data_IF_277541857819
#
_entry.id   IF_277541857819
#
_cell.length_a   1.000
_cell.length_b   1.000
_cell.length_c   1.000
_cell.angle_alpha   90.00
_cell.angle_beta   90.00
_cell.angle_gamma   90.00
#
_symmetry.space_group_name_H-M   'P 1'
#
loop_
_entity.id
_entity.type
_entity.pdbx_description
1 polymer ?
#
# COMPACT_ATOMS: atom_id res chain seq x y z
N UNK A 1 -3.20 -21.55 -6.66
CA UNK A 1 -3.75 -20.26 -7.11
C UNK A 1 -4.62 -20.70 -6.34
N UNK A 2 -4.42 -19.98 -4.93
CA UNK A 2 -5.59 -20.17 -3.66
C UNK A 2 -6.47 -18.99 -4.68
N UNK A 3 -8.27 -19.19 -4.63
CA UNK A 3 -8.99 -18.63 -4.69
C UNK A 3 -9.14 -16.93 -4.46
N UNK A 4 -8.78 -16.47 -3.55
CA UNK A 4 -8.58 -15.51 -2.59
C UNK A 4 -7.55 -14.57 -3.53
N UNK A 5 -6.54 -15.02 -4.50
CA UNK A 5 -5.65 -13.95 -5.17
C UNK A 5 -6.18 -13.15 -6.26
N UNK A 6 -7.43 -14.07 -6.96
CA UNK A 6 -8.67 -13.08 -7.92
C UNK A 6 -8.72 -12.23 -7.11
N UNK A 7 -9.56 -12.82 -6.25
CA UNK A 7 -10.75 -11.58 -5.83
C UNK A 7 -10.15 -10.08 -4.86
N UNK A 8 -11.04 -9.28 -5.20
CA UNK A 8 -10.88 -7.62 -5.03
C UNK A 8 -10.86 -8.00 -3.27
N UNK A 9 -10.15 -7.17 -3.17
CA UNK A 9 -9.31 -7.20 -1.49
C UNK A 9 -10.66 -6.52 -0.59
N UNK A 10 -11.11 -7.03 0.16
CA UNK A 10 -11.98 -6.19 1.05
C UNK A 10 -11.52 -5.25 2.16
N UNK A 11 -12.04 -3.93 2.56
CA UNK A 11 -11.62 -3.04 3.00
C UNK A 11 -10.64 -2.92 4.08
N UNK A 12 -10.93 -4.08 4.54
CA UNK A 12 -9.69 -4.39 5.43
C UNK A 12 -9.20 -5.78 5.83
N UNK A 13 -8.37 -6.31 5.87
CA UNK A 13 -8.05 -7.24 5.80
C UNK A 13 -6.28 -7.48 6.40
N UNK A 14 -5.89 -9.05 6.79
CA UNK A 14 -4.43 -9.22 7.26
C UNK A 14 -4.00 -10.21 6.22
N UNK A 15 -2.80 -9.77 5.97
CA UNK A 15 -2.10 -10.65 5.05
C UNK A 15 -0.91 -11.00 5.82
N UNK A 16 -0.61 -12.46 5.52
CA UNK A 16 0.82 -13.04 5.99
C UNK A 16 1.94 -12.95 5.07
N UNK A 17 2.81 -11.98 5.26
CA UNK A 17 4.12 -11.85 4.35
C UNK A 17 5.90 -12.11 4.65
N UNK A 18 5.81 -13.59 3.98
CA UNK A 18 7.33 -13.71 4.70
C UNK A 18 7.59 -14.10 6.44
N UNK A 19 6.38 -14.20 6.57
CA UNK A 19 6.33 -14.29 8.29
C UNK A 19 6.03 -13.32 9.33
N UNK A 20 5.99 -12.15 8.23
CA UNK A 20 4.87 -11.36 8.88
C UNK A 20 3.93 -10.58 8.93
N UNK A 21 3.25 -10.56 9.74
CA UNK A 21 1.45 -10.19 9.45
C UNK A 21 1.51 -8.62 9.60
N UNK A 22 0.95 -8.11 8.29
CA UNK A 22 0.50 -6.94 7.57
C UNK A 22 -1.10 -7.11 7.64
N UNK A 23 -1.67 -5.32 8.67
CA UNK A 23 -2.65 -4.98 8.30
C UNK A 23 -3.24 -4.06 6.83
N UNK A 24 -4.02 -4.89 5.75
CA UNK A 24 -3.97 -4.23 4.76
C UNK A 24 -5.63 -3.42 4.87
N UNK A 25 -5.91 -1.84 4.84
CA UNK A 25 -6.76 -1.24 5.12
C UNK A 25 -6.98 -0.56 3.75
N UNK A 26 -8.07 -0.69 3.38
CA UNK A 26 -8.10 0.37 1.93
C UNK A 26 -8.77 1.66 2.60
N UNK A 27 -8.07 2.63 1.71
CA UNK A 27 -8.84 3.81 1.92
C UNK A 27 -10.41 4.77 1.40
N UNK A 28 -11.13 4.32 1.69
CA UNK A 28 -12.80 4.65 0.94
C UNK A 28 -12.78 6.30 0.45
N UNK A 29 -11.39 7.26 1.27
CA UNK A 29 -11.78 8.79 0.78
C UNK A 29 -11.00 8.80 -0.68
N UNK A 30 -9.86 7.86 -1.00
CA UNK A 30 -8.96 8.10 -1.90
C UNK A 30 -9.24 6.33 -2.53
N UNK A 31 -10.33 6.67 -3.62
CA UNK A 31 -10.14 5.15 -4.51
C UNK A 31 -8.46 4.54 -5.12
N UNK A 32 -8.46 3.79 -4.87
CA UNK A 32 -7.35 2.37 -4.75
C UNK A 32 -6.08 2.61 -4.16
N UNK A 33 -6.18 4.09 -2.91
CA UNK A 33 -5.36 3.68 -1.68
C UNK A 33 -5.06 2.95 -0.93
N UNK A 34 -4.53 1.90 -0.47
CA UNK A 34 -4.48 1.08 0.75
C UNK A 34 -3.07 1.55 1.67
N UNK A 35 -3.27 1.05 3.01
CA UNK A 35 -2.73 1.60 4.49
C UNK A 35 -2.01 -0.02 4.94
N UNK A 36 -0.95 -0.46 4.34
CA UNK A 36 0.10 -1.25 4.94
C UNK A 36 0.24 -1.42 6.32
N UNK A 37 0.25 -1.69 7.60
CA UNK A 37 0.55 -1.72 8.69
C UNK A 37 1.31 -2.99 9.23
N UNK A 38 2.49 -2.74 9.57
CA UNK A 38 3.23 -4.13 9.96
C UNK A 38 2.95 -4.18 11.64
N UNK A 39 2.14 -5.49 11.50
CA UNK A 39 1.94 -6.14 13.22
C UNK A 39 2.93 -6.51 13.64
N UNK A 40 3.80 -7.15 13.16
CA UNK A 40 4.41 -8.44 13.63
C UNK A 40 6.50 -8.22 12.87
N UNK A 41 7.13 -8.07 13.74
CA UNK A 41 8.57 -8.40 13.53
C UNK A 41 9.81 -6.94 14.69
N UNK A 42 10.42 -6.87 13.68
CA UNK A 42 11.28 -5.98 14.49
C UNK A 42 11.09 -4.51 14.88
N UNK A 43 10.03 -3.77 13.97
CA UNK A 43 9.54 -2.85 14.13
C UNK A 43 8.41 -2.61 14.39
N UNK A 44 7.20 -3.12 14.70
CA UNK A 44 6.25 -3.18 15.02
C UNK A 44 5.19 -2.10 14.60
N UNK A 45 4.23 -1.44 13.71
CA UNK A 45 3.49 -0.67 14.23
C UNK A 45 3.94 0.46 12.82
N UNK A 46 5.09 -0.25 12.17
CA UNK A 46 6.03 0.34 10.97
C UNK A 46 5.18 0.10 9.50
N UNK A 47 4.65 0.86 8.59
CA UNK A 47 3.69 0.87 7.39
C UNK A 47 4.12 1.82 6.57
N UNK A 48 3.46 1.22 5.28
CA UNK A 48 3.78 2.34 4.06
C UNK A 48 2.25 2.39 3.40
N UNK A 49 1.65 3.70 2.69
CA UNK A 49 0.84 3.31 1.82
C UNK A 49 1.13 3.32 0.60
N UNK A 50 0.12 2.58 -0.28
CA UNK A 50 0.52 2.75 -1.76
C UNK A 50 -0.95 2.98 -2.40
N UNK A 51 -0.44 3.73 -3.48
CA UNK A 51 -1.73 4.01 -4.30
C UNK A 51 -1.91 3.52 -5.64
N UNK A 52 -3.13 3.17 -6.00
CA UNK A 52 -2.91 2.77 -7.07
C UNK A 52 -3.82 3.96 -8.33
N UNK A 53 -3.16 4.56 -9.56
CA UNK A 53 -3.41 5.51 -9.98
C UNK A 53 -4.19 5.03 -11.62
N UNK A 54 -4.63 3.53 -11.40
CA UNK A 54 -6.10 3.07 -12.12
C UNK A 54 -7.21 3.01 -10.89
N UNK A 55 -6.81 3.59 -9.97
CA UNK A 55 -8.03 3.29 -9.03
C UNK A 55 -9.08 2.59 -9.09
N UNK A 56 -8.56 1.36 -9.19
CA UNK A 56 -9.11 -0.32 -9.32
C UNK A 56 -8.92 -0.75 -7.59
N UNK A 57 -9.72 -1.67 -7.14
CA UNK A 57 -9.47 -2.45 -6.13
C UNK A 57 -8.43 -3.24 -6.46
N UNK A 58 -7.37 -4.12 -5.81
CA UNK A 58 -6.23 -4.28 -5.52
C UNK A 58 -6.96 -5.49 -5.27
N UNK A 59 -6.20 -6.98 -5.71
CA UNK A 59 -6.48 -8.23 -5.02
C UNK A 59 -5.14 -8.52 -4.52
N UNK A 60 -5.67 -9.46 -3.64
CA UNK A 60 -4.81 -10.43 -2.43
C UNK A 60 -3.28 -10.61 -3.10
N UNK A 61 -3.24 -11.28 -3.98
CA UNK A 61 -1.83 -11.32 -4.91
C UNK A 61 -1.32 -9.74 -5.48
N UNK A 62 -1.67 -9.18 -5.48
CA UNK A 62 -0.91 -8.16 -5.88
C UNK A 62 -0.47 -7.14 -4.55
N UNK A 63 -1.21 -6.95 -3.23
CA UNK A 63 -1.18 -6.34 -2.28
C UNK A 63 0.37 -7.49 -1.50
N UNK A 64 0.12 -8.79 -1.74
CA UNK A 64 1.53 -9.55 -1.63
C UNK A 64 2.56 -9.24 -2.33
N UNK A 65 3.02 -8.97 -3.57
CA UNK A 65 3.39 -8.26 -4.98
C UNK A 65 4.09 -7.19 -4.46
N UNK A 66 3.06 -6.20 -3.99
CA UNK A 66 3.66 -4.83 -3.07
C UNK A 66 4.14 -4.83 -2.34
N UNK A 67 4.21 -5.87 -1.39
CA UNK A 67 4.70 -6.12 0.50
C UNK A 67 5.97 -6.28 0.25
N UNK A 68 6.00 -7.72 -0.89
CA UNK A 68 7.32 -7.88 -1.05
C UNK A 68 8.61 -6.96 -1.79
N UNK A 69 8.21 -6.11 -2.89
CA UNK A 69 8.71 -5.41 -3.43
C UNK A 69 8.94 -4.47 -2.92
N UNK A 70 8.16 -3.84 -1.87
CA UNK A 70 8.64 -3.24 -0.88
C UNK A 70 9.51 -4.06 0.27
N UNK A 71 9.34 -4.77 0.74
CA UNK A 71 10.71 -5.21 1.40
C UNK A 71 11.74 -5.61 0.95
N UNK A 72 12.25 -5.99 -0.31
CA UNK A 72 12.97 -5.75 -1.31
C UNK A 72 13.78 -4.52 -1.53
N UNK A 73 12.93 -3.83 -1.25
CA UNK A 73 13.47 -2.21 -1.57
C UNK A 73 13.60 -1.58 -0.28
N UNK A 74 13.07 -1.59 0.90
CA UNK A 74 13.03 -1.25 2.13
C UNK A 74 14.76 -1.43 3.00
N UNK A 75 16.12 -1.10 2.69
CA UNK A 75 16.95 -1.35 3.35
C UNK A 75 17.01 -1.82 4.65
N UNK A 76 17.28 -2.88 5.19
CA UNK A 76 17.34 -3.41 6.35
C UNK A 76 17.74 -2.50 7.61
N UNK A 77 18.63 -1.63 7.37
CA UNK A 77 19.18 -0.81 7.97
C UNK A 77 18.20 0.73 8.10
N UNK A 78 18.35 1.34 7.46
CA UNK A 78 17.43 2.47 6.45
C UNK A 78 15.78 2.67 7.24
N UNK A 79 15.35 2.31 6.16
CA UNK A 79 13.39 1.66 6.63
C UNK A 79 13.22 2.85 5.57
N UNK A 80 13.96 3.36 4.21
CA UNK A 80 13.29 4.36 3.32
C UNK A 80 13.27 3.46 2.66
N UNK A 81 11.77 3.96 1.83
CA UNK A 81 11.27 3.62 0.36
C UNK A 81 11.13 5.45 -0.10
N UNK A 82 11.88 5.48 -1.08
CA UNK A 82 11.75 6.78 -2.01
C UNK A 82 10.27 6.75 -2.10
N UNK A 83 9.31 8.09 -1.49
CA UNK A 83 8.10 8.66 -1.54
C UNK A 83 7.29 9.01 -3.36
N UNK A 84 6.80 8.45 -4.06
CA UNK A 84 6.77 8.50 -5.22
C UNK A 84 6.00 9.93 -4.92
N UNK A 85 6.71 10.84 -6.23
CA UNK A 85 6.32 12.45 -6.29
C UNK A 85 5.28 12.36 -6.95
N UNK A 86 3.99 12.09 -6.56
CA UNK A 86 2.86 11.80 -7.13
C UNK A 86 1.81 12.81 -5.89
N UNK A 87 2.28 13.56 -5.56
CA UNK A 87 1.20 14.77 -5.09
C UNK A 87 1.49 15.72 -6.04
N UNK A 88 1.39 15.81 -7.25
CA UNK A 88 1.03 17.12 -7.98
C UNK A 88 -0.18 17.69 -7.01
N UNK A 89 0.07 18.58 -6.29
CA UNK A 89 -0.66 19.77 -5.76
C UNK A 89 -1.20 20.31 -7.26
N UNK A 90 -2.81 19.94 -7.48
CA UNK A 90 -3.35 21.01 -7.98
C UNK A 90 -3.40 22.56 -7.44
N UNK A 91 -2.05 23.51 -7.80
CA UNK A 91 -2.35 24.54 -7.48
C UNK A 91 -3.32 24.79 -8.86
N UNK A 92 -4.33 24.80 -8.50
CA UNK A 92 -5.53 25.72 -9.67
C UNK A 92 -5.10 27.13 -9.51
N UNK A 93 -4.21 27.56 -9.73
CA UNK A 93 -4.15 29.39 -10.75
C UNK A 93 -5.33 29.48 -11.31
N UNK A 94 -6.38 30.11 -11.13
CA UNK A 94 -7.65 30.51 -11.29
C UNK A 94 -7.09 31.54 -11.91
N UNK A 95 -7.49 31.78 -13.49
CA UNK A 95 -6.56 32.94 -14.06
C UNK A 95 -7.55 34.16 -13.59
N UNK A 96 -7.16 35.25 -13.64
CA UNK A 96 -7.52 36.40 -13.77
C UNK A 96 -8.89 36.79 -14.56
N UNK A 97 -10.30 36.99 -14.46
CA UNK A 97 -11.24 37.65 -14.95
C UNK A 97 -12.12 38.01 -13.91
#
# INVERSE_FOLDING_TARGET
MNPNDTEPSPDRFRLTVDGDVFDVAYDPTQPGAYHYTRLTGPAPGYGFTSRRSDHVRSTTAQHVEAIRSFLGMVDPVTGYIEDDPDDDGEDDDTPDQ
#
